data_IF_304574545821
#
_entry.id   IF_304574545821
#
_cell.length_a   1.000
_cell.length_b   1.000
_cell.length_c   1.000
_cell.angle_alpha   90.00
_cell.angle_beta   90.00
_cell.angle_gamma   90.00
#
_symmetry.space_group_name_H-M   'P 1'
#
loop_
_entity.id
_entity.type
_entity.pdbx_description
1 polymer ?
#
# COMPACT_ATOMS: atom_id res chain seq x y z
N UNK A 1 -35.61 20.59 6.02
CA UNK A 1 -34.44 20.01 5.51
C UNK A 1 -34.25 18.90 5.13
N UNK A 2 -34.26 18.76 3.74
CA UNK A 2 -33.79 17.53 2.29
C UNK A 2 -33.31 15.95 3.03
N UNK A 3 -33.64 15.48 3.73
CA UNK A 3 -33.15 14.16 4.03
C UNK A 3 -32.43 13.67 2.64
N UNK A 4 -31.46 13.78 2.50
CA UNK A 4 -30.45 13.27 1.48
C UNK A 4 -30.45 11.52 1.13
N UNK A 5 -31.60 11.09 0.05
CA UNK A 5 -31.41 9.53 -0.39
C UNK A 5 -30.40 9.32 -0.30
N UNK A 6 -29.22 8.26 0.57
CA UNK A 6 -28.26 7.31 0.35
C UNK A 6 -28.51 6.31 -1.08
N UNK A 7 -27.48 6.72 -1.90
CA UNK A 7 -27.25 6.60 -3.47
C UNK A 7 -26.60 5.51 -3.04
N UNK A 8 -26.98 3.96 -3.15
CA UNK A 8 -26.23 3.03 -3.04
C UNK A 8 -25.94 2.96 -4.27
N UNK A 9 -24.57 2.52 -4.97
CA UNK A 9 -24.10 2.71 -6.03
C UNK A 9 -23.96 1.31 -6.20
N UNK A 10 -24.42 0.32 -7.27
CA UNK A 10 -24.38 -1.25 -7.07
C UNK A 10 -23.32 -1.44 -8.03
N UNK A 11 -22.32 -1.59 -7.10
CA UNK A 11 -20.56 -2.30 -7.55
C UNK A 11 -20.42 -3.13 -8.68
N UNK A 12 -20.09 -1.91 -10.08
CA UNK A 12 -20.37 -3.32 -10.90
C UNK A 12 -18.89 -3.97 -10.87
N UNK A 13 -18.85 -5.40 -11.21
CA UNK A 13 -17.90 -6.19 -11.06
C UNK A 13 -16.64 -6.15 -12.37
N UNK A 14 -15.69 -6.67 -12.03
CA UNK A 14 -14.62 -6.57 -12.90
C UNK A 14 -14.94 -7.49 -14.54
N UNK A 15 -15.60 -8.84 -14.33
CA UNK A 15 -15.87 -9.32 -15.79
C UNK A 15 -17.00 -8.45 -16.39
N UNK A 16 -17.97 -7.53 -15.80
CA UNK A 16 -18.96 -6.77 -16.42
C UNK A 16 -18.03 -5.70 -17.00
N UNK A 17 -17.48 -4.79 -15.90
CA UNK A 17 -16.51 -4.18 -16.89
C UNK A 17 -15.52 -4.49 -18.49
N UNK A 18 -14.72 -5.18 -17.99
CA UNK A 18 -14.24 -6.07 -19.52
C UNK A 18 -14.77 -6.54 -20.63
N UNK A 19 -16.45 -6.74 -20.15
CA UNK A 19 -17.45 -7.56 -21.02
C UNK A 19 -17.66 -6.37 -22.26
N UNK A 20 -18.18 -4.75 -21.23
CA UNK A 20 -18.44 -3.71 -22.18
C UNK A 20 -17.58 -3.13 -23.02
N UNK A 21 -15.97 -3.33 -22.14
CA UNK A 21 -14.96 -2.99 -22.94
C UNK A 21 -14.87 -3.63 -24.49
N UNK A 22 -14.91 -4.95 -24.21
CA UNK A 22 -14.22 -5.68 -25.62
C UNK A 22 -16.02 -5.94 -26.25
N UNK A 23 -16.93 -5.80 -25.99
CA UNK A 23 -18.18 -5.19 -26.73
C UNK A 23 -18.20 -4.01 -27.53
N UNK A 24 -17.72 -2.76 -26.72
CA UNK A 24 -17.18 -1.63 -27.42
C UNK A 24 -16.35 -1.40 -28.33
N UNK A 25 -14.75 -2.28 -27.97
CA UNK A 25 -13.75 -2.53 -29.09
C UNK A 25 -14.07 -3.12 -30.34
N UNK A 26 -15.01 -4.05 -30.47
CA UNK A 26 -15.85 -5.03 -31.33
C UNK A 26 -16.58 -4.16 -32.11
N UNK A 27 -17.75 -3.24 -31.31
CA UNK A 27 -18.26 -2.45 -32.44
C UNK A 27 -17.97 -1.42 -33.36
N UNK A 28 -16.69 -0.85 -32.48
CA UNK A 28 -15.87 0.12 -32.49
C UNK A 28 -15.06 -0.07 -34.02
N UNK A 29 -14.77 -1.72 -34.11
CA UNK A 29 -13.88 -2.58 -35.65
C UNK A 29 -14.99 -3.11 -36.57
N UNK A 30 -15.88 -2.86 -36.36
CA UNK A 30 -16.77 -3.31 -37.03
C UNK A 30 -17.69 -2.24 -38.43
N UNK A 31 -17.97 -0.96 -37.15
CA UNK A 31 -17.85 0.13 -37.81
C UNK A 31 -16.54 0.77 -39.08
N UNK A 32 -15.30 0.07 -38.09
CA UNK A 32 -14.24 0.95 -39.28
C UNK A 32 -14.07 -0.24 -40.58
N UNK A 33 -14.68 -1.48 -40.53
CA UNK A 33 -14.37 -2.81 -41.03
C UNK A 33 -15.63 -2.49 -42.21
N UNK A 34 -17.00 -2.13 -41.54
CA UNK A 34 -17.86 -2.71 -42.78
C UNK A 34 -19.42 -1.67 -42.35
N UNK A 35 -18.93 -0.25 -41.87
CA UNK A 35 -19.31 0.71 -42.18
C UNK A 35 -21.03 0.68 -40.86
N UNK A 36 -20.92 -0.58 -40.08
CA UNK A 36 -21.79 -0.50 -39.14
C UNK A 36 -22.15 0.40 -38.15
N UNK A 37 -22.59 1.37 -38.18
CA UNK A 37 -23.04 2.47 -37.34
C UNK A 37 -23.47 1.71 -35.74
N UNK A 38 -23.25 2.14 -34.35
CA UNK A 38 -23.74 1.44 -33.60
C UNK A 38 -23.76 2.42 -32.36
N UNK A 39 -24.74 2.33 -31.21
CA UNK A 39 -24.96 3.06 -30.10
C UNK A 39 -24.39 2.53 -28.81
N UNK A 40 -23.36 3.15 -28.18
CA UNK A 40 -23.34 3.38 -26.81
C UNK A 40 -24.36 2.85 -25.60
N UNK A 41 -25.31 3.01 -25.96
CA UNK A 41 -26.48 3.39 -25.05
C UNK A 41 -26.94 1.68 -25.26
N UNK A 42 -27.06 1.39 -26.50
CA UNK A 42 -27.33 -0.10 -26.64
C UNK A 42 -26.67 -1.09 -26.28
N UNK A 43 -24.97 -0.92 -26.46
CA UNK A 43 -24.33 -1.62 -25.72
C UNK A 43 -24.31 -1.84 -24.13
N UNK A 44 -24.08 -0.32 -23.78
CA UNK A 44 -24.58 -0.64 -22.10
C UNK A 44 -25.97 -1.11 -21.78
N UNK A 45 -27.05 -0.99 -22.35
CA UNK A 45 -28.56 -1.91 -22.18
C UNK A 45 -28.10 -3.12 -21.94
N UNK A 46 -27.44 -3.83 -22.91
CA UNK A 46 -27.38 -4.86 -23.02
C UNK A 46 -26.67 -5.49 -22.11
N UNK A 47 -25.85 -5.05 -21.28
CA UNK A 47 -24.73 -5.14 -19.90
C UNK A 47 -25.66 -4.80 -18.67
N UNK A 48 -26.79 -4.28 -18.83
CA UNK A 48 -27.72 -3.82 -17.59
C UNK A 48 -26.70 -2.67 -17.09
N UNK A 49 -25.91 -1.76 -17.56
CA UNK A 49 -24.71 -0.37 -17.29
C UNK A 49 -25.70 0.55 -17.68
N UNK A 50 -25.82 1.30 -16.66
CA UNK A 50 -26.50 2.97 -16.97
C UNK A 50 -25.30 3.42 -17.68
N UNK A 51 -25.66 4.59 -18.66
CA UNK A 51 -25.36 4.96 -19.56
C UNK A 51 -24.26 6.21 -18.39
N UNK A 52 -23.82 6.43 -17.86
CA UNK A 52 -23.30 7.57 -16.65
C UNK A 52 -21.77 6.51 -16.49
N UNK A 53 -22.31 5.15 -16.27
CA UNK A 53 -21.25 4.03 -15.31
C UNK A 53 -20.79 3.30 -16.53
N UNK A 54 -21.27 3.54 -18.16
CA UNK A 54 -20.51 2.84 -18.98
C UNK A 54 -19.55 3.48 -19.27
N UNK A 55 -19.54 5.27 -19.56
CA UNK A 55 -18.67 5.98 -20.14
C UNK A 55 -17.44 6.26 -19.09
N UNK A 56 -17.78 5.80 -17.79
CA UNK A 56 -16.44 5.75 -17.01
C UNK A 56 -15.61 4.36 -16.72
N UNK A 57 -16.76 3.20 -17.12
CA UNK A 57 -15.89 1.99 -17.43
C UNK A 57 -14.57 2.38 -18.82
N UNK A 58 -15.10 2.90 -19.72
CA UNK A 58 -14.49 3.23 -20.64
C UNK A 58 -13.53 4.10 -20.61
N UNK A 59 -13.81 5.02 -19.59
CA UNK A 59 -12.39 6.36 -19.06
C UNK A 59 -11.19 5.39 -18.28
N UNK A 60 -11.94 4.91 -17.60
CA UNK A 60 -10.60 4.01 -16.75
C UNK A 60 -10.01 3.23 -17.35
N UNK A 61 -8.68 3.45 -17.12
CA UNK A 61 -7.42 2.97 -17.48
C UNK A 61 -7.31 0.86 -17.19
N UNK A 62 -7.80 1.06 -16.09
CA UNK A 62 -7.81 -0.26 -15.36
C UNK A 62 -9.79 -0.99 -14.95
N UNK A 63 -8.87 -2.22 -15.16
CA UNK A 63 -10.41 -2.65 -14.88
C UNK A 63 -10.86 -3.08 -13.24
N UNK A 64 -9.23 -2.71 -12.63
CA UNK A 64 -9.15 -3.21 -11.01
C UNK A 64 -9.14 -1.45 -10.77
N UNK A 65 -9.54 -1.32 -9.32
CA UNK A 65 -8.97 -0.41 -8.62
C UNK A 65 -7.58 -0.73 -8.18
N UNK A 66 -6.89 -0.35 -8.41
CA UNK A 66 -4.92 -0.35 -8.59
C UNK A 66 -5.16 0.42 -7.00
N UNK A 67 -4.04 0.00 -6.21
CA UNK A 67 -4.29 0.58 -4.44
C UNK A 67 -2.75 1.18 -5.20
N UNK A 68 -2.87 2.36 -4.70
CA UNK A 68 -2.87 4.02 -5.32
C UNK A 68 -0.95 3.96 -6.00
N UNK A 69 -1.03 3.79 -7.44
CA UNK A 69 0.11 4.37 -7.52
C UNK A 69 1.54 4.85 -7.22
N UNK A 70 0.31 6.62 -6.47
CA UNK A 70 1.06 7.40 -5.49
C UNK A 70 1.54 6.88 -4.33
N UNK A 71 2.75 7.39 -3.92
CA UNK A 71 3.31 7.19 -2.84
C UNK A 71 2.38 8.00 -1.33
N UNK A 72 2.01 6.93 -0.55
CA UNK A 72 1.24 7.40 0.67
C UNK A 72 1.31 8.12 1.33
N UNK A 73 1.77 9.28 1.33
CA UNK A 73 1.74 10.69 2.28
C UNK A 73 0.88 10.47 3.35
N UNK A 74 -0.42 9.84 3.47
CA UNK A 74 -1.26 9.83 4.80
C UNK A 74 -0.64 8.90 5.55
N UNK A 75 -0.05 9.93 7.15
CA UNK A 75 0.62 8.84 8.21
C UNK A 75 0.70 9.97 9.13
N UNK A 76 0.94 9.55 10.57
CA UNK A 76 1.88 9.62 11.49
C UNK A 76 3.43 9.53 11.10
N UNK A 77 4.34 10.89 10.61
CA UNK A 77 5.70 10.53 10.41
C UNK A 77 6.07 9.45 11.41
N UNK A 78 7.12 8.73 10.89
CA UNK A 78 7.60 7.58 12.09
C UNK A 78 8.64 8.60 12.65
N UNK A 79 8.85 8.00 13.87
CA UNK A 79 9.47 8.52 15.12
C UNK A 79 11.04 8.61 14.96
N UNK A 80 11.56 7.43 14.19
CA UNK A 80 12.62 6.94 13.80
C UNK A 80 12.59 7.24 12.23
N UNK A 81 13.31 8.58 11.99
CA UNK A 81 14.00 8.63 10.80
C UNK A 81 14.60 6.92 10.11
N UNK A 82 15.03 7.11 8.89
CA UNK A 82 15.45 6.26 8.02
C UNK A 82 17.45 6.43 8.39
N UNK A 83 17.69 7.88 8.47
CA UNK A 83 18.82 8.30 8.77
C UNK A 83 19.29 7.90 10.24
N UNK A 84 18.11 8.01 11.27
CA UNK A 84 18.55 7.92 12.38
C UNK A 84 18.66 6.27 13.05
N UNK A 85 18.06 5.30 11.94
CA UNK A 85 18.06 3.74 11.86
C UNK A 85 19.58 3.34 11.62
N UNK A 86 20.52 4.31 10.20
CA UNK A 86 21.49 3.97 9.71
C UNK A 86 22.97 4.16 10.76
N UNK A 87 22.40 5.48 11.35
CA UNK A 87 23.50 5.64 13.28
C UNK A 87 23.76 4.34 13.60
N UNK A 88 22.27 4.04 14.18
CA UNK A 88 22.31 2.69 15.04
C UNK A 88 22.37 1.32 14.50
N UNK A 89 22.29 1.30 13.34
CA UNK A 89 23.46 0.23 12.41
C UNK A 89 24.67 0.40 12.99
N UNK A 90 25.39 1.91 12.25
CA UNK A 90 26.74 1.85 12.56
C UNK A 90 27.71 1.44 13.82
N UNK A 91 26.85 1.76 15.35
CA UNK A 91 27.05 1.80 16.00
C UNK A 91 26.90 0.23 16.35
N UNK A 92 25.67 -0.85 16.41
CA UNK A 92 25.44 -2.15 16.28
C UNK A 92 26.23 -2.63 15.85
N UNK A 93 26.61 -2.41 14.75
CA UNK A 93 27.87 -3.34 13.76
C UNK A 93 29.83 -2.58 14.22
N UNK A 94 29.92 -2.06 14.72
CA UNK A 94 30.72 -1.03 15.32
C UNK A 94 31.71 -2.27 16.91
N UNK A 95 32.63 -1.99 16.33
CA UNK A 95 33.58 -3.32 17.20
C UNK A 95 33.20 -2.86 18.64
N UNK A 96 33.04 -1.42 18.85
CA UNK A 96 32.82 -0.58 20.44
C UNK A 96 31.42 -1.30 21.00
N UNK A 97 30.33 -1.37 20.14
CA UNK A 97 29.56 -2.33 20.80
C UNK A 97 29.61 -3.27 21.43
N UNK A 98 30.05 -4.61 21.10
CA UNK A 98 30.55 -5.87 21.04
C UNK A 98 31.47 -5.27 22.47
N UNK A 99 32.20 -4.78 22.74
CA UNK A 99 32.96 -4.45 23.90
C UNK A 99 32.29 -3.71 25.30
N UNK A 100 31.09 -2.92 24.88
CA UNK A 100 30.13 -2.11 26.01
C UNK A 100 29.22 -2.67 26.29
N UNK A 101 28.40 -3.76 25.67
CA UNK A 101 27.61 -4.07 26.44
C UNK A 101 26.01 -3.88 26.30
N UNK A 102 25.37 -2.64 25.33
CA UNK A 102 24.71 -1.56 25.66
C UNK A 102 23.76 -2.18 25.87
N UNK A 103 22.99 -1.33 26.83
CA UNK A 103 21.01 -1.57 26.92
C UNK A 103 20.25 -0.87 25.70
N UNK A 104 19.22 -1.04 25.49
CA UNK A 104 18.37 -0.98 24.44
C UNK A 104 18.04 0.80 25.07
N UNK A 105 17.99 1.29 26.23
CA UNK A 105 17.67 2.61 26.79
C UNK A 105 19.09 3.48 26.66
N UNK A 106 20.22 2.89 26.58
CA UNK A 106 21.99 3.67 26.16
C UNK A 106 21.97 3.52 24.33
N UNK A 107 20.73 3.05 23.70
CA UNK A 107 21.43 2.85 22.42
C UNK A 107 21.82 4.04 21.72
N UNK A 108 20.52 4.80 21.73
CA UNK A 108 19.93 5.56 21.33
C UNK A 108 21.12 7.21 21.43
N UNK A 109 21.24 7.22 23.22
CA UNK A 109 22.39 8.35 23.27
C UNK A 109 23.71 8.13 23.03
N UNK A 110 23.42 6.59 22.70
CA UNK A 110 25.18 6.09 22.22
C UNK A 110 25.21 6.41 20.87
N UNK A 111 24.54 6.30 19.91
CA UNK A 111 24.27 6.44 18.53
C UNK A 111 23.98 8.43 18.34
N UNK A 112 24.18 9.09 18.95
CA UNK A 112 23.85 10.57 19.21
C UNK A 112 22.52 10.81 18.93
N UNK A 113 21.86 10.11 19.19
CA UNK A 113 20.43 10.51 19.01
C UNK A 113 18.92 11.00 20.22
N UNK A 114 19.03 12.53 20.10
CA UNK A 114 18.85 13.00 21.34
C UNK A 114 16.95 12.59 21.65
N UNK A 115 16.90 11.77 20.90
CA UNK A 115 14.83 11.99 20.77
C UNK A 115 14.26 11.40 22.17
N UNK A 116 13.91 11.90 22.83
CA UNK A 116 12.68 11.31 23.25
C UNK A 116 11.85 10.06 23.26
N UNK A 117 12.03 8.68 22.45
CA UNK A 117 11.46 7.70 22.12
C UNK A 117 11.39 6.66 22.98
N UNK A 118 10.27 6.06 22.72
CA UNK A 118 9.92 5.01 23.93
C UNK A 118 10.33 4.04 23.32
N UNK A 119 10.85 2.62 24.16
CA UNK A 119 11.77 1.66 23.91
C UNK A 119 10.85 0.65 23.50
N UNK A 120 9.46 0.49 24.09
CA UNK A 120 8.52 -0.11 22.75
C UNK A 120 8.81 0.08 21.31
N UNK A 121 8.76 1.41 20.55
CA UNK A 121 9.06 1.85 19.53
C UNK A 121 10.12 1.73 19.34
N UNK A 122 11.28 2.00 20.08
CA UNK A 122 12.61 0.93 19.17
C UNK A 122 13.12 -0.18 18.80
N UNK A 123 12.71 -1.18 20.20
CA UNK A 123 12.61 -2.33 19.95
C UNK A 123 11.79 -2.97 18.45
N UNK A 124 10.35 -2.10 18.77
CA UNK A 124 9.24 -2.72 17.54
C UNK A 124 10.05 -2.52 15.90
N UNK A 125 10.91 -0.90 16.02
CA UNK A 125 11.85 -0.67 14.70
C UNK A 125 12.76 -1.49 14.00
N UNK A 126 13.42 -1.81 15.37
CA UNK A 126 14.89 -2.65 15.03
C UNK A 126 14.61 -4.06 14.64
N UNK A 127 13.30 -4.31 15.52
CA UNK A 127 12.65 -5.73 15.46
C UNK A 127 12.45 -6.34 14.18
N UNK A 128 11.89 -5.18 13.05
CA UNK A 128 11.14 -5.21 12.28
C UNK A 128 12.66 -5.28 11.23
N UNK A 129 13.44 -5.01 11.68
CA UNK A 129 14.92 -5.00 10.56
C UNK A 129 16.03 -6.35 10.86
N UNK A 130 15.38 -7.47 11.76
CA UNK A 130 16.21 -8.54 12.26
C UNK A 130 17.27 -8.09 13.07
N UNK A 131 17.56 -7.12 13.40
CA UNK A 131 18.75 -6.33 14.22
C UNK A 131 18.57 -6.79 15.71
N UNK A 132 18.42 -7.73 15.99
CA UNK A 132 18.15 -9.26 17.15
C UNK A 132 19.76 -8.87 17.75
N UNK A 133 20.83 -9.09 18.01
CA UNK A 133 22.23 -9.27 18.16
C UNK A 133 21.44 -8.60 19.57
N UNK A 134 20.77 -9.42 20.34
CA UNK A 134 21.04 -9.21 22.23
C UNK A 134 22.73 -9.61 21.88
N UNK A 135 23.30 -8.76 21.99
CA UNK A 135 25.00 -8.90 23.26
C UNK A 135 25.05 -9.76 24.59
N UNK A 136 23.88 -9.64 24.94
CA UNK A 136 24.07 -10.68 26.41
C UNK A 136 24.04 -12.73 26.09
N UNK A 137 22.84 -12.51 24.52
CA UNK A 137 22.42 -13.70 24.19
C UNK A 137 23.28 -14.42 23.32
N UNK A 138 23.73 -13.34 22.34
CA UNK A 138 24.17 -13.81 21.30
C UNK A 138 23.52 -14.73 19.76
N UNK A 139 22.27 -15.33 20.42
CA UNK A 139 21.08 -15.67 19.71
C UNK A 139 20.10 -14.70 18.67
N UNK A 140 19.89 -15.18 16.96
CA UNK A 140 19.08 -14.41 16.90
C UNK A 140 18.05 -14.89 17.47
N UNK A 141 17.19 -14.55 17.92
CA UNK A 141 16.24 -14.74 18.47
C UNK A 141 14.64 -14.76 17.14
N UNK A 142 14.68 -15.89 16.75
CA UNK A 142 13.69 -16.56 15.76
C UNK A 142 12.08 -15.68 16.42
N UNK A 143 11.38 -15.92 16.37
CA UNK A 143 9.86 -16.08 16.85
C UNK A 143 9.55 -16.76 16.86
N UNK A 144 9.12 -17.17 18.41
CA UNK A 144 8.63 -18.70 18.73
C UNK A 144 6.86 -18.42 17.85
N UNK A 145 7.44 -18.97 16.31
CA UNK A 145 5.99 -19.63 16.45
C UNK A 145 5.40 -20.82 17.44
N UNK A 146 4.06 -20.66 17.84
CA UNK A 146 3.66 -21.05 18.44
C UNK A 146 4.01 -22.99 18.74
N UNK A 147 3.34 -23.16 19.84
CA UNK A 147 2.21 -24.06 20.11
C UNK A 147 1.68 -23.88 21.82
#
# INVERSE_FOLDING_TARGET
>A
MARQKEVHHRHLDTPTKARVKGAVAFAQLQKQRYGHDFSYQDIFRSFQVSKSRGYEILKSSSDRTFHNEFEETRGRKKLLADEDLDKLKKLIWSQDFEARGLTWSQLLPAAGIDKQISLSTVRRRLGTRHWRRCVACLGTHRRNSGK
#
